data_IF_319984268949
#
_entry.id   IF_319984268949
#
_cell.length_a   1.000
_cell.length_b   1.000
_cell.length_c   1.000
_cell.angle_alpha   90.00
_cell.angle_beta   90.00
_cell.angle_gamma   90.00
#
_symmetry.space_group_name_H-M   'P 1'
#
loop_
_entity.id
_entity.type
_entity.pdbx_description
1 polymer ?
#
# COMPACT_ATOMS: atom_id res chain seq x y z
N UNK A 1 -7.49 -7.52 14.25
CA UNK A 1 -7.41 -6.38 14.46
C UNK A 1 -8.55 -5.86 13.08
N UNK A 2 -9.51 -4.69 14.09
CA UNK A 2 -10.37 -3.93 12.93
C UNK A 2 -9.53 -3.04 12.31
N UNK A 3 -9.56 -2.40 11.11
CA UNK A 3 -9.01 -1.12 11.03
C UNK A 3 -10.44 -0.27 9.94
N UNK A 4 -9.87 0.90 9.95
CA UNK A 4 -10.83 1.74 9.59
C UNK A 4 -9.97 3.28 8.94
N UNK A 5 -10.78 3.69 8.21
CA UNK A 5 -9.87 4.83 7.99
C UNK A 5 -10.53 6.53 8.53
N UNK A 6 -9.78 7.54 8.64
CA UNK A 6 -10.57 8.67 8.77
C UNK A 6 -9.22 9.44 8.60
N UNK A 7 -9.47 10.98 8.16
CA UNK A 7 -8.41 12.27 8.17
C UNK A 7 -8.60 12.31 9.43
N UNK A 8 -7.26 12.52 9.73
CA UNK A 8 -6.74 12.77 11.41
C UNK A 8 -6.32 14.33 11.28
N UNK A 9 -6.15 15.25 12.44
CA UNK A 9 -5.70 16.42 12.80
C UNK A 9 -4.00 15.84 12.73
N UNK A 10 -3.50 16.73 12.52
CA UNK A 10 -1.95 16.25 12.02
C UNK A 10 -1.11 16.37 13.09
N UNK A 11 -1.68 17.20 13.69
CA UNK A 11 -1.04 17.57 15.63
C UNK A 11 -1.64 15.99 16.18
N UNK A 12 -2.34 15.70 16.37
CA UNK A 12 -2.60 14.20 17.54
C UNK A 12 -1.56 13.60 16.97
N UNK A 13 -1.17 13.44 15.62
CA UNK A 13 -0.30 12.06 14.99
C UNK A 13 1.29 12.44 15.51
N UNK A 14 1.82 11.24 16.22
CA UNK A 14 3.04 11.10 17.15
C UNK A 14 4.11 10.50 16.26
N UNK A 15 4.90 10.15 16.48
CA UNK A 15 5.88 9.36 16.11
C UNK A 15 6.62 8.83 17.64
N UNK A 16 6.73 7.37 17.91
CA UNK A 16 7.16 6.55 18.58
C UNK A 16 9.24 6.87 18.68
N UNK A 17 9.69 6.88 17.57
CA UNK A 17 11.42 7.05 17.04
C UNK A 17 11.17 8.27 17.69
N UNK A 18 11.07 9.34 16.97
CA UNK A 18 10.92 11.35 16.96
C UNK A 18 10.16 11.46 17.31
N UNK A 19 11.04 12.45 18.78
CA UNK A 19 10.08 13.47 19.37
C UNK A 19 10.24 14.69 18.72
N UNK A 20 10.94 15.01 17.62
CA UNK A 20 10.95 15.99 17.04
C UNK A 20 11.41 15.27 15.49
N UNK A 21 10.56 15.18 15.06
CA UNK A 21 10.86 14.81 13.22
C UNK A 21 11.76 15.48 12.50
N UNK A 22 11.19 16.52 12.47
CA UNK A 22 12.11 17.78 11.45
C UNK A 22 14.01 17.83 12.14
N UNK A 23 14.06 17.60 13.69
CA UNK A 23 15.39 17.90 13.92
C UNK A 23 16.18 16.68 13.58
N UNK A 24 15.63 15.38 14.14
CA UNK A 24 16.50 13.81 14.42
C UNK A 24 16.02 13.15 13.32
N UNK A 25 15.37 13.68 12.04
CA UNK A 25 15.28 12.52 11.51
C UNK A 25 15.64 13.45 10.04
N UNK A 26 16.76 12.77 9.36
CA UNK A 26 17.02 13.20 7.85
C UNK A 26 16.26 12.09 6.89
N UNK A 27 15.30 12.52 6.35
CA UNK A 27 14.48 11.64 5.07
C UNK A 27 15.11 11.90 3.96
N UNK A 28 15.02 10.84 2.56
CA UNK A 28 15.70 11.21 1.90
C UNK A 28 14.82 12.40 0.78
N UNK A 29 15.61 13.13 0.56
CA UNK A 29 15.23 14.39 -0.19
C UNK A 29 14.58 14.64 -0.93
N UNK A 30 14.87 13.78 -2.00
CA UNK A 30 14.41 13.04 -3.41
C UNK A 30 12.90 12.45 -3.46
N UNK A 31 13.09 11.62 -2.35
CA UNK A 31 11.73 11.14 -1.94
C UNK A 31 10.38 12.17 -1.47
N UNK A 32 11.00 12.90 -0.37
CA UNK A 32 10.09 13.76 0.13
C UNK A 32 9.80 14.76 -0.74
N UNK A 33 10.35 14.95 -1.68
CA UNK A 33 10.08 16.36 -2.79
C UNK A 33 8.95 15.69 -3.54
N UNK A 34 9.26 14.29 -3.85
CA UNK A 34 8.12 13.36 -4.53
C UNK A 34 6.74 13.40 -3.95
N UNK A 35 6.45 13.24 -2.83
CA UNK A 35 5.33 12.96 -1.86
C UNK A 35 4.90 14.52 -2.01
N UNK A 36 5.22 15.54 -1.94
CA UNK A 36 5.37 17.02 -1.70
C UNK A 36 4.75 17.11 -2.94
N UNK A 37 5.30 16.67 -4.28
CA UNK A 37 4.49 17.07 -5.83
C UNK A 37 3.13 16.13 -5.77
N UNK A 38 3.03 14.82 -4.90
CA UNK A 38 2.22 14.20 -5.01
C UNK A 38 0.71 14.92 -3.56
N UNK A 39 0.80 15.91 -3.51
CA UNK A 39 0.31 16.27 -2.58
C UNK A 39 -0.38 17.70 -3.00
N UNK A 40 0.80 18.39 -3.72
CA UNK A 40 0.55 19.86 -4.62
C UNK A 40 -0.75 19.55 -5.83
N UNK A 41 -0.20 18.33 -6.24
CA UNK A 41 -0.78 18.03 -7.55
C UNK A 41 -2.17 17.13 -7.31
N UNK A 42 -2.58 16.89 -5.83
CA UNK A 42 -3.49 15.92 -5.51
C UNK A 42 -3.89 14.78 -6.09
N UNK A 43 -2.27 14.09 -6.12
CA UNK A 43 -2.21 12.71 -6.65
C UNK A 43 -2.72 11.99 -5.08
N UNK A 44 -2.68 10.71 -5.70
CA UNK A 44 -3.59 9.78 -4.98
C UNK A 44 -1.84 9.13 -4.06
N UNK A 45 -2.07 9.35 -2.85
CA UNK A 45 -0.72 8.60 -1.80
C UNK A 45 -1.49 7.48 -1.07
N UNK A 46 -1.24 6.28 -0.77
CA UNK A 46 -1.53 5.31 0.30
C UNK A 46 -1.38 6.40 1.39
N UNK A 47 -2.76 5.86 2.47
CA UNK A 47 -3.06 6.40 3.88
C UNK A 47 -1.87 6.10 5.16
N UNK A 48 -1.20 6.68 5.66
CA UNK A 48 -0.36 6.58 6.70
C UNK A 48 -0.98 6.20 7.70
N UNK A 49 -0.36 4.64 8.23
CA UNK A 49 -0.67 3.09 9.01
C UNK A 49 -0.53 4.19 10.74
N UNK A 50 -1.51 3.63 11.51
CA UNK A 50 -1.17 4.12 12.78
C UNK A 50 -2.26 3.41 13.69
N UNK A 51 -1.65 3.27 14.95
CA UNK A 51 -3.14 3.11 15.99
C UNK A 51 -3.33 3.93 16.80
N UNK A 52 -4.39 4.28 18.11
CA UNK A 52 -4.93 5.26 18.26
C UNK A 52 -4.62 4.57 19.72
N UNK A 53 -4.08 5.65 20.99
CA UNK A 53 -3.80 5.18 22.19
C UNK A 53 -4.31 6.41 22.80
N UNK A 54 -5.60 6.58 23.82
CA UNK A 54 -6.11 7.92 24.22
C UNK A 54 -6.98 8.72 22.86
N UNK A 55 -5.74 10.03 22.97
CA UNK A 55 -6.35 11.01 21.73
C UNK A 55 -5.25 11.50 21.54
N UNK A 56 -3.71 10.55 21.13
CA UNK A 56 -2.83 10.23 19.94
C UNK A 56 -2.90 9.28 18.88
N UNK A 57 -2.12 9.64 17.70
CA UNK A 57 -2.09 8.59 16.84
C UNK A 57 -0.37 8.37 16.65
N UNK A 58 -0.17 6.54 16.94
CA UNK A 58 1.18 6.86 17.01
C UNK A 58 1.14 6.24 15.16
N UNK A 59 2.39 6.66 14.85
CA UNK A 59 2.67 6.27 13.34
C UNK A 59 3.45 4.30 13.88
N UNK A 60 2.17 3.69 12.79
CA UNK A 60 3.17 2.67 12.22
C UNK A 60 3.91 2.38 11.29
N UNK A 61 3.52 2.86 10.28
CA UNK A 61 3.99 3.58 9.09
C UNK A 61 3.57 4.21 8.27
N UNK A 62 4.21 5.08 7.65
CA UNK A 62 4.07 5.97 6.76
C UNK A 62 4.82 7.78 7.15
N UNK A 63 6.61 7.67 7.77
CA UNK A 63 6.68 8.61 8.47
C UNK A 63 7.03 9.84 7.16
N UNK A 64 7.61 9.06 6.15
CA UNK A 64 7.85 10.03 4.66
C UNK A 64 6.80 10.94 4.67
N UNK A 65 5.71 10.26 4.69
CA UNK A 65 4.24 11.16 3.74
C UNK A 65 3.79 11.91 5.01
N UNK A 66 4.02 11.46 6.07
CA UNK A 66 3.61 12.36 7.76
C UNK A 66 4.43 13.67 7.62
N UNK A 67 5.82 13.74 7.61
CA UNK A 67 7.15 14.54 6.92
C UNK A 67 6.33 15.49 6.08
N UNK A 68 5.82 15.02 4.79
CA UNK A 68 5.90 15.81 3.53
C UNK A 68 5.06 16.83 3.94
N UNK A 69 3.46 15.73 4.57
CA UNK A 69 2.19 16.37 5.14
C UNK A 69 3.01 17.72 5.93
N UNK A 70 3.38 17.15 6.60
CA UNK A 70 3.76 18.26 8.01
C UNK A 70 4.79 19.59 6.97
N UNK A 71 4.99 19.22 6.40
CA UNK A 71 6.12 20.21 5.48
C UNK A 71 5.57 21.47 4.83
N UNK A 72 4.18 20.87 4.26
CA UNK A 72 3.26 21.21 3.21
C UNK A 72 2.42 22.17 3.99
N UNK A 73 2.25 22.23 5.45
CA UNK A 73 1.35 22.98 6.10
C UNK A 73 -0.21 22.01 6.25
N UNK A 74 -0.04 20.92 5.67
CA UNK A 74 -1.52 20.80 6.13
C UNK A 74 -2.01 20.05 7.03
N UNK A 75 -3.32 20.55 7.25
CA UNK A 75 -3.87 20.19 8.69
C UNK A 75 -4.25 19.03 8.94
N UNK A 76 -4.84 18.47 8.00
CA UNK A 76 -5.68 16.81 8.18
C UNK A 76 -4.90 15.96 7.44
N UNK A 77 -4.25 14.94 7.46
CA UNK A 77 -3.98 13.59 7.05
C UNK A 77 -4.79 12.34 6.87
N UNK A 78 -5.02 11.52 5.26
CA UNK A 78 -5.44 10.67 5.66
C UNK A 78 -4.87 9.25 6.11
N UNK A 79 -5.69 8.37 7.37
CA UNK A 79 -4.97 7.50 8.08
C UNK A 79 -5.68 5.97 8.07
N UNK A 80 -5.08 5.27 8.12
CA UNK A 80 -5.57 3.90 8.74
C UNK A 80 -5.29 3.49 9.80
N UNK A 81 -6.35 3.68 10.80
CA UNK A 81 -6.00 3.49 12.04
C UNK A 81 -6.58 2.02 12.10
N UNK A 82 -5.40 1.09 12.72
CA UNK A 82 -5.76 0.03 13.51
C UNK A 82 -5.66 -0.56 14.89
N UNK A 83 -6.54 -0.92 15.27
CA UNK A 83 -7.50 -1.16 17.07
C UNK A 83 -6.43 -1.71 17.66
N UNK A 84 -5.63 -1.50 18.64
CA UNK A 84 -4.66 -1.69 19.71
C UNK A 84 -3.87 -0.93 20.07
N UNK A 85 -2.80 -0.98 20.76
CA UNK A 85 -1.66 -0.47 21.10
C UNK A 85 -0.32 -0.56 19.90
N UNK A 86 0.51 0.61 20.36
CA UNK A 86 1.63 0.36 19.52
C UNK A 86 2.65 -1.05 19.79
N UNK A 87 2.74 -1.27 21.11
CA UNK A 87 3.17 -2.76 21.55
C UNK A 87 2.43 -3.90 20.75
N UNK A 88 1.20 -3.47 20.16
CA UNK A 88 -0.16 -4.63 19.76
C UNK A 88 0.53 -4.29 18.23
N UNK A 89 1.57 -3.46 17.73
CA UNK A 89 1.74 -3.40 16.41
C UNK A 89 3.14 -4.04 15.67
N UNK A 90 3.75 -4.27 17.33
CA UNK A 90 5.01 -5.01 16.78
C UNK A 90 5.68 -5.84 15.91
N UNK A 91 5.09 -7.08 15.69
CA UNK A 91 4.36 -8.31 14.70
C UNK A 91 4.55 -7.50 13.33
N UNK A 92 3.80 -6.50 13.26
CA UNK A 92 4.04 -5.65 11.86
C UNK A 92 4.81 -4.59 11.45
N UNK A 93 5.44 -4.32 12.45
CA UNK A 93 6.77 -3.34 12.34
C UNK A 93 8.14 -4.40 12.14
N UNK A 94 8.38 -5.50 12.83
CA UNK A 94 9.31 -6.44 12.71
C UNK A 94 8.79 -6.94 11.15
N UNK A 95 7.79 -7.38 10.95
CA UNK A 95 7.54 -7.72 9.74
C UNK A 95 8.18 -6.67 7.99
N UNK A 96 7.88 -5.81 8.47
CA UNK A 96 8.37 -4.70 7.19
C UNK A 96 9.44 -4.21 7.63
N UNK A 97 10.61 -4.49 8.51
CA UNK A 97 12.16 -4.42 8.86
C UNK A 97 12.35 -5.41 8.17
N UNK A 98 11.55 -6.84 8.42
CA UNK A 98 12.67 -7.90 7.59
C UNK A 98 12.53 -7.89 6.12
N UNK A 99 11.28 -7.42 5.51
CA UNK A 99 10.90 -7.42 4.42
C UNK A 99 11.81 -6.14 3.49
N UNK A 100 12.31 -5.27 4.01
CA UNK A 100 13.15 -4.24 4.02
C UNK A 100 14.71 -4.89 3.82
N UNK A 101 15.22 -5.73 4.68
CA UNK A 101 16.10 -6.26 4.74
C UNK A 101 16.45 -6.72 3.41
N UNK A 102 15.36 -8.31 3.30
CA UNK A 102 15.42 -9.04 2.00
C UNK A 102 15.39 -8.31 0.87
N UNK A 103 14.76 -6.87 0.66
CA UNK A 103 14.88 -6.49 -0.85
C UNK A 103 16.36 -5.97 -0.83
N UNK A 104 16.76 -5.29 0.58
CA UNK A 104 18.46 -4.94 0.47
C UNK A 104 19.34 -5.94 -0.09
N UNK A 105 19.17 -7.20 0.23
CA UNK A 105 19.80 -8.31 0.33
C UNK A 105 20.03 -8.76 -0.94
N UNK A 106 18.57 -8.93 -1.45
CA UNK A 106 18.23 -9.21 -2.86
C UNK A 106 18.36 -8.01 -4.21
N UNK A 107 18.88 -6.78 -3.65
CA UNK A 107 18.85 -5.88 -4.77
C UNK A 107 17.72 -5.12 -5.28
N UNK A 108 17.00 -4.65 -4.55
CA UNK A 108 15.16 -4.82 -4.72
C UNK A 108 14.46 -5.55 -5.91
N UNK A 109 15.40 -7.01 -6.16
CA UNK A 109 14.64 -7.65 -7.50
C UNK A 109 12.91 -7.67 -6.86
N UNK A 110 12.75 -8.28 -5.18
CA UNK A 110 10.98 -8.40 -5.29
C UNK A 110 10.28 -7.09 -4.73
N UNK A 111 10.64 -6.36 -4.32
CA UNK A 111 10.30 -5.23 -4.01
C UNK A 111 9.05 -4.82 -2.81
N UNK A 112 9.15 -5.83 -2.04
CA UNK A 112 8.39 -5.81 -0.62
C UNK A 112 8.59 -4.83 0.16
N UNK A 113 9.36 -3.94 0.08
CA UNK A 113 9.41 -2.64 1.31
C UNK A 113 8.37 -2.40 0.80
N UNK A 114 7.75 -1.95 0.23
CA UNK A 114 6.24 -1.20 -0.15
C UNK A 114 4.79 -2.01 0.38
N UNK A 115 5.18 -2.90 0.99
CA UNK A 115 4.23 -4.23 1.39
C UNK A 115 3.04 -3.21 2.01
N UNK A 116 3.73 -2.43 3.50
CA UNK A 116 2.38 -2.04 4.18
C UNK A 116 2.25 -0.83 3.24
N UNK A 117 2.57 -0.15 2.36
CA UNK A 117 1.77 1.03 1.42
C UNK A 117 0.68 0.30 0.71
N UNK A 118 0.94 -0.95 -0.01
CA UNK A 118 -0.13 -1.32 -0.91
C UNK A 118 -1.02 -2.02 -0.34
N UNK A 119 -0.90 -2.87 1.28
CA UNK A 119 -1.80 -2.87 2.26
C UNK A 119 -3.14 -2.07 2.20
N UNK A 120 -1.94 -0.94 2.58
CA UNK A 120 -3.02 0.67 3.29
C UNK A 120 -3.84 1.16 2.14
N UNK A 121 -3.28 0.77 0.95
CA UNK A 121 -3.82 1.07 -0.28
C UNK A 121 -4.99 0.17 -0.77
N UNK A 122 -4.70 -1.06 -0.32
CA UNK A 122 -6.04 -2.18 -0.84
C UNK A 122 -7.16 -1.97 0.12
N UNK A 123 -6.25 -1.54 1.85
CA UNK A 123 -7.72 -1.16 2.25
C UNK A 123 -8.25 0.06 2.74
N UNK A 124 -8.19 0.86 1.81
CA UNK A 124 -8.97 1.97 1.23
C UNK A 124 -9.52 1.77 0.32
N UNK A 125 -9.21 0.93 -0.59
CA UNK A 125 -10.29 0.74 -1.44
C UNK A 125 -11.36 0.07 -1.14
N UNK A 126 -11.25 -0.99 -0.80
CA UNK A 126 -12.47 -2.26 -0.01
C UNK A 126 -12.91 -3.13 -1.10
N UNK A 127 -12.15 -3.16 -2.35
CA UNK A 127 -12.06 -3.86 -3.37
C UNK A 127 -11.17 -4.05 -4.08
N UNK A 128 -9.75 -3.76 -3.54
CA UNK A 128 -8.52 -5.03 -4.04
C UNK A 128 -8.90 -5.99 -4.68
N UNK A 129 -9.19 -6.15 -5.81
CA UNK A 129 -9.17 -7.03 -6.75
C UNK A 129 -7.97 -7.49 -7.15
N UNK A 130 -7.26 -8.29 -6.53
CA UNK A 130 -5.62 -8.70 -6.38
C UNK A 130 -5.14 -8.33 -8.18
N UNK A 131 -5.16 -6.72 -8.40
CA UNK A 131 -4.11 -6.40 -9.59
C UNK A 131 -3.11 -7.44 -10.30
N UNK A 132 -2.45 -7.40 -9.13
CA UNK A 132 -0.94 -8.27 -9.34
C UNK A 132 -1.13 -10.16 -9.03
N UNK A 133 -2.24 -10.48 -9.62
CA UNK A 133 -2.68 -11.61 -10.30
C UNK A 133 -1.29 -11.87 -11.48
N UNK A 134 -0.19 -11.67 -11.89
CA UNK A 134 -0.20 -11.79 -13.21
C UNK A 134 -0.91 -12.07 -14.44
N UNK A 135 -1.53 -10.83 -14.76
CA UNK A 135 -2.55 -11.10 -16.24
C UNK A 135 -2.02 -12.05 -17.13
N UNK A 136 -0.57 -12.37 -17.11
CA UNK A 136 0.05 -13.57 -18.09
C UNK A 136 -0.75 -14.91 -17.96
N UNK A 137 -1.09 -15.14 -17.05
CA UNK A 137 -2.01 -16.85 -16.96
C UNK A 137 -3.33 -16.40 -18.03
N UNK A 138 -3.97 -15.25 -17.93
CA UNK A 138 -4.81 -14.81 -18.91
C UNK A 138 -4.43 -14.44 -20.59
N UNK A 139 -3.21 -14.06 -21.06
CA UNK A 139 -2.71 -14.11 -22.28
C UNK A 139 -2.47 -15.53 -22.96
N UNK A 140 -1.98 -16.57 -22.14
CA UNK A 140 -1.54 -17.35 -22.29
C UNK A 140 -2.48 -18.43 -22.49
N UNK A 141 -3.53 -18.17 -21.97
CA UNK A 141 -4.90 -19.13 -21.66
C UNK A 141 -5.84 -18.71 -23.13
N UNK A 142 -5.92 -17.54 -23.01
CA UNK A 142 -6.18 -16.97 -24.15
C UNK A 142 -5.89 -17.25 -25.68
N UNK A 143 -4.26 -17.21 -25.86
CA UNK A 143 -3.47 -17.81 -27.32
C UNK A 143 -3.60 -19.45 -27.22
N UNK A 144 -3.97 -20.51 -26.16
CA UNK A 144 -4.27 -21.87 -26.24
C UNK A 144 -5.69 -22.45 -26.68
N UNK A 145 -6.47 -21.40 -26.37
CA UNK A 145 -7.56 -21.20 -26.85
C UNK A 145 -8.27 -21.12 -27.96
N UNK A 146 -7.32 -19.93 -28.62
CA UNK A 146 -7.57 -19.45 -29.94
C UNK A 146 -6.87 -20.97 -30.65
N UNK A 147 -5.59 -21.82 -30.40
CA UNK A 147 -5.18 -22.74 -30.97
C UNK A 147 -6.27 -23.80 -30.51
N UNK A 148 -6.57 -24.41 -29.74
CA UNK A 148 -7.98 -25.55 -29.30
C UNK A 148 -8.81 -25.24 -30.16
N UNK A 149 -9.45 -24.09 -30.74
CA UNK A 149 -11.06 -24.38 -30.66
C UNK A 149 -10.89 -25.58 -31.53
N UNK A 150 -12.53 -26.20 -30.95
CA UNK A 150 -12.42 -27.92 -32.06
C UNK A 150 -12.79 -27.40 -33.54
N UNK A 151 -12.46 -27.82 -34.72
CA UNK A 151 -13.35 -27.47 -35.79
C UNK A 151 -14.93 -28.56 -35.57
N UNK A 152 -15.17 -27.25 -35.33
CA UNK A 152 -16.70 -27.68 -35.58
C UNK A 152 -16.74 -28.93 -36.87
N UNK A 153 -17.38 -30.10 -36.62
CA UNK A 153 -17.59 -30.81 -37.54
C UNK A 153 -18.67 -30.43 -38.31
N UNK A 154 -18.73 -29.28 -39.59
CA UNK A 154 -19.92 -29.11 -40.28
C UNK A 154 -20.08 -30.58 -41.59
N UNK A 155 -20.65 -31.53 -40.81
CA UNK A 155 -21.49 -32.67 -41.26
C UNK A 155 -22.22 -33.26 -40.31
N UNK A 156 -23.15 -33.27 -39.84
CA UNK A 156 -24.58 -33.62 -39.53
C UNK A 156 -25.98 -33.07 -39.90
N UNK A 157 -25.77 -32.91 -42.21
CA UNK A 157 -27.00 -32.78 -42.35
C UNK A 157 -27.80 -34.14 -42.37
N UNK A 158 -28.97 -34.00 -41.91
CA UNK A 158 -29.61 -35.38 -41.17
C UNK A 158 -30.09 -36.12 -42.40
N UNK A 159 -29.94 -37.28 -42.53
CA UNK A 159 -30.75 -38.39 -43.35
C UNK A 159 -32.02 -37.82 -43.13
N UNK A 160 -33.43 -37.45 -43.95
CA UNK A 160 -34.52 -37.92 -44.04
C UNK A 160 -34.67 -38.96 -44.54
N UNK A 161 -35.48 -39.94 -43.72
CA UNK A 161 -36.06 -40.78 -44.31
C UNK A 161 -37.50 -40.53 -44.82
#
# INVERSE_FOLDING_TARGET
>A
MKKYLKPIDIKKIKSTWYEDIFTQWQPDQGYVDHLKKCIKEKQYMPPIVVVQEGDFFYIVNGHHRYYAHLVMGEKKVKCIVIEGTFADSEPLRKAEVLLKEFDQKTGYRYQFSGYLDRWAAAAEEQKFINKYRPTYKFRIYKFLKKIFKPRRHEGDEGLKI
#
